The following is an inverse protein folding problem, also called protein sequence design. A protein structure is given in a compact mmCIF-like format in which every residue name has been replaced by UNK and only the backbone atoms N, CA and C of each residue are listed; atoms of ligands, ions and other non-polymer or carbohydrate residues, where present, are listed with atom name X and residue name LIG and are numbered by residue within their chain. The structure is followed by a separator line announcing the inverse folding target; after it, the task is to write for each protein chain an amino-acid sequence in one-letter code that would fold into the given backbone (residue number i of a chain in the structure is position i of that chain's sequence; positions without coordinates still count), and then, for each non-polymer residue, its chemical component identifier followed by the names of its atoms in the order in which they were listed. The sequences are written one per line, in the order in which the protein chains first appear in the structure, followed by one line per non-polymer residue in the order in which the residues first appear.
data_IF_011099415117
#
_entry.id   IF_011099415117
#
_cell.length_a   1.000
_cell.length_b   1.000
_cell.length_c   1.000
_cell.angle_alpha   90.00
_cell.angle_beta   90.00
_cell.angle_gamma   90.00
#
_symmetry.space_group_name_H-M   'P 1'
#
loop_
_entity.id
_entity.type
_entity.pdbx_description
1 polymer ?
#
# COMPACT_ATOMS: atom_id res chain seq x y z
N UNK A 1 19.84 -1.04 -31.69
CA UNK A 1 19.37 -1.44 -30.07
C UNK A 1 19.15 -0.78 -29.38
N UNK A 2 18.16 0.09 -28.71
CA UNK A 2 18.24 1.37 -27.30
C UNK A 2 18.42 0.92 -26.49
N UNK A 3 19.33 1.74 -25.47
CA UNK A 3 19.97 1.22 -24.19
C UNK A 3 18.29 1.01 -23.16
N UNK A 4 17.52 1.31 -23.87
CA UNK A 4 16.35 0.84 -22.57
C UNK A 4 16.12 -0.33 -22.22
N UNK A 5 16.75 -1.24 -22.73
CA UNK A 5 16.44 -2.45 -21.83
C UNK A 5 17.49 -3.10 -21.16
N UNK A 6 18.16 -2.28 -20.88
CA UNK A 6 19.40 -2.45 -19.54
C UNK A 6 18.61 -2.35 -18.00
N UNK A 7 17.41 -1.07 -18.04
CA UNK A 7 16.80 -0.83 -16.74
C UNK A 7 15.62 -1.92 -16.22
N UNK A 8 15.47 -2.95 -17.04
CA UNK A 8 14.92 -3.96 -16.47
C UNK A 8 15.25 -4.84 -15.22
N UNK A 9 15.48 -3.85 -14.04
CA UNK A 9 15.99 -4.16 -12.64
C UNK A 9 14.72 -5.27 -12.46
N UNK A 10 15.09 -6.78 -12.21
CA UNK A 10 13.98 -7.79 -11.71
C UNK A 10 13.11 -7.49 -11.03
N UNK A 11 12.17 -6.84 -11.10
CA UNK A 11 11.37 -5.93 -10.10
C UNK A 11 11.24 -6.56 -8.44
N UNK A 12 11.66 -7.08 -8.66
CA UNK A 12 11.39 -8.76 -6.91
C UNK A 12 12.43 -7.85 -6.49
N UNK A 13 13.35 -7.29 -6.15
CA UNK A 13 14.34 -6.95 -5.72
C UNK A 13 13.93 -4.98 -5.24
N UNK A 14 13.48 -4.45 -5.78
CA UNK A 14 12.90 -2.92 -5.93
C UNK A 14 11.54 -3.28 -4.74
N UNK A 15 10.55 -5.02 -5.06
CA UNK A 15 9.33 -4.80 -4.08
C UNK A 15 9.51 -5.19 -3.09
N UNK A 16 10.62 -6.14 -3.09
CA UNK A 16 11.04 -6.57 -1.95
C UNK A 16 11.21 -4.98 -0.38
N UNK A 17 12.18 -4.43 -0.79
CA UNK A 17 12.87 -2.87 -0.23
C UNK A 17 11.19 -2.06 0.11
N UNK A 18 10.22 -1.84 -0.73
CA UNK A 18 9.73 -0.96 -0.80
C UNK A 18 8.41 -1.77 0.11
N UNK A 19 8.31 -3.00 0.45
CA UNK A 19 6.96 -3.81 1.50
C UNK A 19 7.95 -3.55 2.77
N UNK A 20 9.33 -4.03 2.49
CA UNK A 20 10.24 -4.52 4.02
C UNK A 20 10.46 -3.44 4.75
N UNK A 21 10.64 -1.93 3.80
CA UNK A 21 11.15 -1.22 4.47
C UNK A 21 10.72 0.60 4.39
N UNK A 22 9.64 0.63 3.46
CA UNK A 22 8.97 1.80 3.24
C UNK A 22 7.52 1.94 4.26
N UNK A 23 7.44 3.18 4.87
CA UNK A 23 6.28 3.39 5.24
C UNK A 23 5.20 4.11 4.02
N UNK A 24 3.86 3.56 4.38
CA UNK A 24 2.98 4.70 3.19
C UNK A 24 3.66 5.82 2.89
N UNK A 25 3.55 6.50 3.69
CA UNK A 25 4.29 7.83 3.22
C UNK A 25 5.02 7.93 2.14
N UNK A 26 6.24 7.22 2.49
CA UNK A 26 7.32 6.84 1.59
C UNK A 26 7.15 6.08 0.23
N UNK A 27 6.21 5.21 0.00
CA UNK A 27 5.47 4.29 -1.12
C UNK A 27 4.81 5.84 -2.14
N UNK A 28 4.11 6.57 -1.59
CA UNK A 28 3.36 7.57 -2.35
C UNK A 28 4.58 8.89 -2.70
N UNK A 29 5.63 8.77 -2.21
CA UNK A 29 6.69 9.73 -2.60
C UNK A 29 7.58 8.72 -3.94
N UNK A 30 7.64 7.53 -3.94
CA UNK A 30 8.33 6.29 -4.79
C UNK A 30 7.18 6.97 -6.24
N UNK A 31 5.82 6.72 -6.02
CA UNK A 31 5.08 7.26 -7.03
C UNK A 31 4.84 8.20 -7.71
N UNK A 32 6.06 9.43 -7.10
CA UNK A 32 5.87 10.31 -7.69
C UNK A 32 7.15 10.43 -8.72
N UNK A 33 7.88 9.67 -8.65
CA UNK A 33 9.40 9.57 -8.97
C UNK A 33 9.66 9.61 -11.03
N UNK A 34 8.94 8.74 -10.96
CA UNK A 34 8.55 8.73 -12.61
C UNK A 34 7.06 7.59 -12.82
N UNK A 35 6.78 7.46 -14.33
CA UNK A 35 6.13 6.59 -14.50
C UNK A 35 5.91 5.40 -14.47
N UNK A 36 6.94 4.94 -14.60
CA UNK A 36 7.48 3.43 -14.01
C UNK A 36 6.85 2.82 -12.84
N UNK A 37 7.23 3.73 -12.26
CA UNK A 37 6.92 3.46 -10.63
C UNK A 37 5.84 3.83 -10.42
N UNK A 38 5.13 4.88 -11.10
CA UNK A 38 3.21 5.19 -10.90
C UNK A 38 2.64 4.00 -11.01
N UNK A 39 3.11 3.43 -12.35
CA UNK A 39 2.02 2.42 -12.83
C UNK A 39 2.35 0.99 -12.21
N UNK A 40 3.65 0.89 -11.58
CA UNK A 40 3.76 -0.63 -10.65
C UNK A 40 3.29 -0.52 -9.49
N UNK A 41 3.36 0.45 -8.53
CA UNK A 41 2.32 1.24 -7.54
C UNK A 41 1.10 1.85 -7.31
N UNK A 42 0.71 1.38 -8.36
CA UNK A 42 -0.73 1.84 -8.72
C UNK A 42 -1.62 0.59 -8.83
N UNK A 43 -0.94 -0.59 -8.92
CA UNK A 43 -1.33 -2.06 -8.68
C UNK A 43 -2.46 -2.50 -7.59
N UNK A 44 -3.28 -3.01 -7.79
CA UNK A 44 -4.49 -3.05 -6.42
C UNK A 44 -3.57 -4.23 -5.51
N UNK A 45 -2.84 -5.34 -6.16
CA UNK A 45 -2.44 -6.49 -5.81
C UNK A 45 -1.11 -6.03 -5.03
N UNK A 46 -0.59 -4.54 -5.61
CA UNK A 46 0.65 -4.66 -4.33
C UNK A 46 0.00 -3.90 -3.21
N UNK A 47 -1.08 -3.15 -2.94
CA UNK A 47 -1.43 -2.25 -1.82
C UNK A 47 -2.13 -3.54 -0.75
N UNK A 48 -2.88 -4.65 -1.95
CA UNK A 48 -3.15 -5.15 -0.66
C UNK A 48 -2.41 -6.12 0.06
N UNK A 49 -1.12 -6.98 -0.48
CA UNK A 49 0.02 -7.69 -0.18
C UNK A 49 0.69 -6.22 0.77
N UNK A 50 0.92 -5.28 0.23
CA UNK A 50 1.99 -3.96 1.74
C UNK A 50 0.73 -3.91 2.60
N UNK A 51 -0.28 -3.81 2.60
CA UNK A 51 -1.30 -3.20 3.58
C UNK A 51 -1.22 -4.71 5.00
N UNK A 52 -1.12 -6.30 4.02
CA UNK A 52 -1.25 -7.37 5.14
C UNK A 52 0.18 -7.28 5.57
N UNK A 53 1.06 -7.23 5.29
CA UNK A 53 2.80 -7.01 6.00
C UNK A 53 2.58 -5.59 6.91
N UNK A 54 2.32 -4.67 6.60
CA UNK A 54 2.42 -3.37 6.95
C UNK A 54 1.92 -2.93 8.67
N UNK A 55 0.25 -3.84 8.32
CA UNK A 55 -0.58 -3.77 9.49
C UNK A 55 -0.91 -4.96 9.70
N UNK A 56 -0.63 -5.13 11.17
CA UNK A 56 -1.81 -6.61 11.44
C UNK A 56 -2.81 -6.24 11.52
N UNK A 57 -3.45 -6.76 10.51
CA UNK A 57 -5.12 -6.61 10.23
C UNK A 57 -5.86 -8.38 11.11
N UNK A 58 -4.79 -8.79 11.77
CA UNK A 58 -5.33 -10.09 12.63
C UNK A 58 -5.26 -9.82 14.16
N UNK A 59 -5.15 -8.13 14.47
CA UNK A 59 -5.68 -7.63 15.55
C UNK A 59 -6.99 -7.50 15.25
N UNK A 60 -8.17 -8.27 15.54
CA UNK A 60 -9.48 -8.18 16.01
C UNK A 60 -9.25 -6.89 16.73
N UNK A 61 -9.21 -5.58 16.06
CA UNK A 61 -9.37 -4.44 17.20
C UNK A 61 -10.85 -4.80 18.14
N UNK A 62 -10.72 -5.16 19.49
CA UNK A 62 -11.99 -5.08 20.46
C UNK A 62 -12.82 -4.08 20.10
N UNK A 63 -14.54 -5.25 19.64
CA UNK A 63 -15.59 -3.95 19.20
C UNK A 63 -15.52 -3.20 20.82
N UNK A 64 -14.74 -2.06 20.92
CA UNK A 64 -15.33 -0.88 21.50
C UNK A 64 -16.66 -0.53 20.97
N UNK A 65 -17.31 -0.49 21.31
CA UNK A 65 -18.83 0.37 20.91
C UNK A 65 -18.01 0.95 19.85
N UNK A 66 -18.94 1.29 18.93
CA UNK A 66 -18.48 2.24 17.60
C UNK A 66 -19.54 3.54 18.43
N UNK A 67 -18.39 4.01 18.52
CA UNK A 67 -19.10 5.48 19.56
C UNK A 67 -18.92 6.93 18.47
N UNK A 68 -19.65 7.73 18.31
CA UNK A 68 -19.72 8.96 17.19
C UNK A 68 -21.05 8.69 16.60
N UNK A 69 -20.97 10.01 15.95
CA UNK A 69 -22.28 10.38 15.42
C UNK A 69 -22.59 9.63 13.78
N UNK A 70 -21.63 9.21 13.10
CA UNK A 70 -21.77 7.92 12.56
C UNK A 70 -22.68 6.41 12.49
N UNK A 71 -21.90 6.10 13.63
CA UNK A 71 -22.71 5.04 14.04
C UNK A 71 -24.54 5.26 14.51
N UNK A 72 -24.85 6.22 15.09
CA UNK A 72 -26.13 6.66 15.77
C UNK A 72 -26.66 7.07 14.67
N UNK A 73 -25.93 6.81 13.74
CA UNK A 73 -27.15 7.55 11.87
C UNK A 73 -27.54 6.25 11.44
N UNK A 74 -26.66 4.98 11.32
CA UNK A 74 -27.02 3.92 10.83
C UNK A 74 -27.75 3.19 11.58
N UNK A 75 -27.75 3.32 12.86
CA UNK A 75 -29.03 2.48 14.08
C UNK A 75 -29.75 3.35 14.82
N UNK A 76 -30.75 4.11 14.16
CA UNK A 76 -31.73 5.02 15.15
C UNK A 76 -32.33 4.33 15.57
N UNK A 77 -33.05 5.14 16.95
CA UNK A 77 -33.88 4.37 17.85
C UNK A 77 -35.08 4.41 17.45
#
# INVERSE_FOLDING_TARGET
MSEESAMSLRFDVPYKIIFNWLQTRDVLRCMQVCKSWKAQLSDLHFWKEFIKESFDLTVESDIEKLEGSLYKWSHPD
#
